data_IF_053884089423
#
_entry.id   IF_053884089423
#
_cell.length_a   1.000
_cell.length_b   1.000
_cell.length_c   1.000
_cell.angle_alpha   90.00
_cell.angle_beta   90.00
_cell.angle_gamma   90.00
#
_symmetry.space_group_name_H-M   'P 1'
#
loop_
_entity.id
_entity.type
_entity.pdbx_description
1 polymer ?
#
# COMPACT_ATOMS: atom_id res chain seq x y z
N UNK A 1 -4.07 -0.86 -4.78
CA UNK A 1 -3.03 -0.59 -5.07
C UNK A 1 -2.89 -0.72 -6.43
N UNK A 2 -1.25 0.32 -6.81
CA UNK A 2 -0.98 0.41 -7.94
C UNK A 2 -0.38 -1.00 -9.02
N UNK A 3 -0.95 -0.81 -10.15
CA UNK A 3 -0.36 -2.05 -10.97
C UNK A 3 1.40 -2.29 -10.51
N UNK A 4 2.01 -3.82 -10.81
CA UNK A 4 3.75 -3.85 -10.97
C UNK A 4 4.25 -3.38 -12.17
N UNK A 5 3.30 -3.22 -13.51
CA UNK A 5 3.77 -2.09 -14.12
C UNK A 5 3.82 -0.43 -13.80
N UNK A 6 2.90 -0.14 -13.04
CA UNK A 6 3.16 1.35 -12.69
C UNK A 6 4.70 1.27 -11.63
N UNK A 7 4.16 0.56 -10.79
CA UNK A 7 5.61 0.03 -9.95
C UNK A 7 6.98 0.23 -10.94
N UNK A 8 7.18 -0.84 -11.38
CA UNK A 8 8.77 -0.73 -12.62
C UNK A 8 8.45 0.25 -13.36
N UNK A 9 7.32 0.90 -13.45
CA UNK A 9 7.70 2.53 -14.26
C UNK A 9 8.05 3.53 -13.38
N UNK A 10 7.37 3.73 -12.05
CA UNK A 10 8.40 4.72 -11.06
C UNK A 10 9.52 4.21 -10.94
N UNK A 11 9.89 2.98 -10.92
CA UNK A 11 11.42 2.30 -10.68
C UNK A 11 12.49 3.47 -11.52
N UNK A 12 11.74 2.71 -12.97
CA UNK A 12 12.57 3.17 -13.98
C UNK A 12 12.60 4.71 -14.43
N UNK A 13 11.66 5.82 -13.53
CA UNK A 13 12.13 6.81 -13.79
C UNK A 13 12.75 7.42 -12.33
N UNK A 14 12.67 7.54 -11.60
CA UNK A 14 13.63 7.06 -10.69
C UNK A 14 15.13 6.82 -10.91
N UNK A 15 15.22 6.00 -11.41
CA UNK A 15 16.78 5.39 -11.92
C UNK A 15 17.42 6.36 -12.61
N UNK A 16 16.30 6.62 -13.53
CA UNK A 16 16.78 7.89 -14.93
C UNK A 16 17.18 9.64 -13.94
N UNK A 17 16.02 10.20 -12.97
CA UNK A 17 16.04 11.39 -12.78
C UNK A 17 16.25 11.44 -11.58
N UNK A 18 16.88 10.70 -10.71
CA UNK A 18 17.46 10.61 -9.27
C UNK A 18 19.20 10.06 -9.08
N UNK A 19 19.91 11.27 -9.46
CA UNK A 19 21.52 10.98 -9.16
C UNK A 19 21.80 9.94 -7.15
N UNK A 20 22.23 8.83 -8.07
CA UNK A 20 22.57 7.85 -6.74
C UNK A 20 21.27 6.84 -6.56
N UNK A 21 20.26 6.94 -7.29
CA UNK A 21 18.81 5.70 -7.34
C UNK A 21 19.57 4.91 -8.17
N UNK A 22 20.11 3.69 -7.89
CA UNK A 22 20.83 2.73 -8.66
C UNK A 22 20.22 1.38 -8.37
N UNK A 23 19.58 0.37 -9.14
CA UNK A 23 19.59 -0.66 -8.63
C UNK A 23 20.56 -1.57 -9.62
N UNK A 24 21.67 -2.42 -9.20
CA UNK A 24 22.39 -3.51 -9.38
C UNK A 24 22.47 -4.93 -8.96
N UNK A 25 21.06 -5.42 -8.42
CA UNK A 25 20.83 -6.25 -8.01
C UNK A 25 20.53 -7.44 -9.27
N UNK A 26 20.92 -8.21 -10.01
CA UNK A 26 20.27 -8.36 -10.80
C UNK A 26 18.59 -9.36 -10.76
N UNK A 27 17.87 -8.81 -11.59
CA UNK A 27 16.99 -9.69 -12.00
C UNK A 27 15.81 -9.11 -10.74
N UNK A 28 16.43 -7.86 -9.70
CA UNK A 28 15.66 -7.62 -9.05
C UNK A 28 14.32 -6.88 -9.24
N UNK A 29 14.23 -5.72 -10.07
CA UNK A 29 12.99 -4.89 -10.71
C UNK A 29 12.44 -5.96 -11.05
N UNK A 30 12.34 -7.15 -11.59
CA UNK A 30 11.25 -8.20 -12.13
C UNK A 30 10.52 -9.16 -11.19
N UNK A 31 11.04 -9.18 -10.31
CA UNK A 31 10.37 -9.83 -8.61
C UNK A 31 10.43 -9.31 -8.12
N UNK A 32 10.79 -7.98 -7.52
CA UNK A 32 10.99 -7.45 -6.21
C UNK A 32 8.82 -7.50 -6.18
N UNK A 33 8.26 -6.59 -6.91
CA UNK A 33 6.31 -6.90 -6.77
C UNK A 33 6.04 -8.70 -6.37
N UNK A 34 6.54 -9.96 -6.97
CA UNK A 34 5.98 -10.77 -6.99
C UNK A 34 6.63 -11.23 -5.41
N UNK A 35 7.72 -10.83 -4.85
CA UNK A 35 8.07 -11.29 -3.56
C UNK A 35 6.93 -10.66 -2.78
N UNK A 36 6.97 -9.11 -2.59
CA UNK A 36 6.01 -8.41 -2.30
C UNK A 36 4.10 -8.84 -1.71
N UNK A 37 3.89 -9.38 -3.08
CA UNK A 37 2.53 -9.29 -3.60
C UNK A 37 2.10 -10.77 -3.09
N UNK A 38 3.03 -11.75 -3.45
CA UNK A 38 2.32 -13.22 -4.01
C UNK A 38 3.40 -13.67 -3.43
N UNK A 39 4.69 -14.05 -3.35
CA UNK A 39 4.97 -15.01 -3.25
C UNK A 39 5.89 -16.03 -2.25
N UNK A 40 5.55 -14.64 -1.16
CA UNK A 40 5.83 -15.36 0.60
C UNK A 40 5.00 -14.55 1.20
N UNK A 41 3.17 -14.82 0.89
CA UNK A 41 2.47 -13.82 1.72
C UNK A 41 2.07 -12.86 2.01
N UNK A 42 1.04 -12.09 1.77
CA UNK A 42 0.76 -10.42 2.19
C UNK A 42 1.89 -9.87 3.17
N UNK A 43 2.61 -8.83 2.75
CA UNK A 43 3.84 -8.30 3.47
C UNK A 43 3.76 -6.73 3.40
N UNK A 44 2.21 -6.38 3.76
CA UNK A 44 1.54 -5.24 3.28
C UNK A 44 2.78 -3.87 4.76
N UNK A 45 3.49 -3.57 4.59
CA UNK A 45 3.90 -2.61 5.33
C UNK A 45 3.19 -0.94 5.59
N UNK A 46 2.05 -1.18 6.74
CA UNK A 46 1.75 0.82 7.33
C UNK A 46 0.15 0.19 6.65
N UNK A 47 -0.24 -0.99 6.25
CA UNK A 47 -1.33 -1.30 6.31
C UNK A 47 -2.36 -2.39 7.37
N UNK A 48 -1.90 -2.37 8.56
CA UNK A 48 -2.14 -3.64 9.42
C UNK A 48 -1.20 -3.09 10.86
N UNK A 49 -1.74 -4.02 11.99
CA UNK A 49 -1.16 -4.13 12.63
C UNK A 49 0.37 -5.34 13.10
N UNK A 50 0.09 -6.26 11.88
CA UNK A 50 1.00 -7.18 11.99
C UNK A 50 2.79 -6.54 12.68
N UNK A 51 3.17 -6.73 14.14
CA UNK A 51 4.55 -6.64 13.82
C UNK A 51 5.30 -7.54 13.24
N UNK A 52 5.10 -8.76 12.92
CA UNK A 52 6.52 -9.51 11.96
C UNK A 52 6.81 -9.34 10.49
N UNK A 53 5.23 -8.07 9.91
CA UNK A 53 5.21 -7.85 8.24
C UNK A 53 6.67 -7.36 7.98
N UNK A 54 7.43 -7.05 8.78
CA UNK A 54 8.86 -6.64 8.48
C UNK A 54 9.84 -7.35 8.57
N UNK A 55 9.69 -8.14 9.44
CA UNK A 55 10.75 -9.32 9.31
C UNK A 55 10.58 -10.48 8.56
N UNK A 56 9.09 -10.87 8.12
CA UNK A 56 9.00 -11.37 6.79
C UNK A 56 9.38 -11.00 5.94
N UNK A 57 9.47 -10.00 5.73
CA UNK A 57 10.08 -8.80 4.26
C UNK A 57 11.47 -9.18 4.34
N UNK A 58 11.58 -8.66 5.08
CA UNK A 58 13.56 -8.52 5.50
C UNK A 58 13.82 -10.42 4.90
N UNK A 59 13.44 -11.07 5.76
CA UNK A 59 13.70 -12.77 5.46
C UNK A 59 13.18 -13.24 3.73
N UNK A 60 11.90 -12.48 3.62
CA UNK A 60 11.88 -12.99 1.94
C UNK A 60 12.73 -12.41 1.00
N UNK A 61 13.13 -11.03 1.45
CA UNK A 61 14.24 -10.60 0.71
C UNK A 61 15.91 -11.13 0.73
N UNK A 62 16.21 -11.48 1.73
CA UNK A 62 17.24 -12.66 2.30
C UNK A 62 17.17 -13.63 1.17
N UNK A 63 16.36 -14.61 0.94
CA UNK A 63 16.17 -15.53 0.73
C UNK A 63 15.95 -15.45 -0.92
N UNK A 64 15.81 -14.77 -1.59
CA UNK A 64 15.10 -14.32 -2.75
C UNK A 64 16.62 -13.69 -3.36
N UNK A 65 17.39 -12.68 -2.48
CA UNK A 65 18.80 -11.85 -3.09
C UNK A 65 19.35 -11.72 -2.34
N UNK A 66 19.58 -12.56 -1.20
CA UNK A 66 20.65 -12.11 -0.30
C UNK A 66 21.71 -13.04 -0.24
N UNK A 67 23.15 -12.37 0.27
CA UNK A 67 24.08 -13.05 0.50
C UNK A 67 24.95 -13.27 1.84
N UNK A 68 25.94 -14.55 2.26
CA UNK A 68 26.46 -14.65 3.09
C UNK A 68 28.11 -13.48 3.24
N UNK A 69 28.09 -12.50 4.04
CA UNK A 69 29.28 -11.70 4.11
C UNK A 69 30.25 -12.74 5.29
N UNK A 70 31.23 -12.99 4.69
CA UNK A 70 32.67 -13.53 5.68
C UNK A 70 33.44 -12.62 6.05
N UNK A 71 33.25 -11.99 7.47
CA UNK A 71 34.15 -10.95 7.99
C UNK A 71 35.73 -10.91 8.18
N UNK A 72 35.93 -12.45 7.86
CA UNK A 72 37.58 -12.79 8.18
C UNK A 72 38.20 -12.61 6.76
N UNK A 73 37.45 -13.44 5.60
CA UNK A 73 37.97 -13.10 4.51
C UNK A 73 37.96 -11.98 3.62
N UNK A 74 36.43 -11.37 4.36
CA UNK A 74 35.80 -9.85 3.61
C UNK A 74 35.52 -9.64 2.09
N UNK A 75 34.91 -11.19 2.10
CA UNK A 75 34.29 -11.54 0.86
C UNK A 75 33.12 -12.41 0.90
N UNK A 76 32.06 -12.07 0.04
CA UNK A 76 30.72 -12.72 -0.10
C UNK A 76 30.83 -14.14 -0.46
N UNK A 77 29.92 -15.01 0.27
CA UNK A 77 29.81 -16.69 0.11
C UNK A 77 29.02 -16.99 -1.41
N UNK A 78 28.78 -16.03 -1.98
CA UNK A 78 27.87 -16.36 -3.44
C UNK A 78 27.10 -17.48 -3.43
N UNK A 79 26.19 -17.22 -2.58
CA UNK A 79 24.98 -18.25 -2.24
C UNK A 79 24.38 -18.41 -3.45
N UNK A 80 23.73 -19.73 -4.21
CA UNK A 80 23.52 -19.80 -5.37
C UNK A 80 21.74 -20.07 -5.12
N UNK A 81 21.06 -20.13 -4.43
CA UNK A 81 19.84 -20.83 -4.16
C UNK A 81 18.82 -20.21 -3.15
N UNK A 82 17.86 -20.44 -3.38
CA UNK A 82 16.76 -20.12 -1.86
C UNK A 82 17.20 -21.43 -0.58
N UNK A 83 17.55 -22.56 -1.14
CA UNK A 83 17.71 -24.03 -0.61
C UNK A 83 19.19 -23.99 0.50
N UNK A 84 20.19 -23.25 -0.19
CA UNK A 84 20.98 -22.79 0.28
C UNK A 84 21.42 -21.62 1.23
N UNK A 85 20.25 -21.01 0.98
CA UNK A 85 20.42 -19.83 2.43
C UNK A 85 19.48 -20.12 3.06
N UNK A 86 18.69 -21.54 3.11
CA UNK A 86 17.65 -21.74 4.44
C UNK A 86 18.52 -22.72 4.64
N UNK A 87 19.66 -23.29 4.45
CA UNK A 87 21.09 -23.70 4.83
C UNK A 87 21.73 -23.32 5.96
N UNK A 88 22.12 -21.71 5.31
CA UNK A 88 22.93 -21.23 6.36
C UNK A 88 22.16 -20.67 7.44
N UNK A 89 20.55 -20.04 7.45
CA UNK A 89 19.57 -20.08 8.46
C UNK A 89 19.82 -21.24 9.38
N UNK A 90 19.41 -22.68 9.30
CA UNK A 90 19.57 -23.76 10.16
C UNK A 90 20.89 -23.59 10.44
N UNK A 91 22.27 -23.80 10.01
CA UNK A 91 23.45 -23.54 10.54
C UNK A 91 23.74 -22.49 11.83
N UNK A 92 23.36 -21.32 11.62
CA UNK A 92 23.01 -20.36 12.34
C UNK A 92 22.39 -20.17 13.34
N UNK A 93 21.01 -21.05 13.30
CA UNK A 93 20.15 -21.21 14.56
C UNK A 93 20.77 -22.22 15.11
N UNK A 94 21.45 -23.35 14.21
CA UNK A 94 22.26 -24.40 15.55
C UNK A 94 23.61 -23.87 16.24
N UNK A 95 24.14 -23.00 15.55
CA UNK A 95 25.46 -22.67 15.76
C UNK A 95 25.53 -21.01 16.22
N UNK A 96 24.92 -20.40 17.38
CA UNK A 96 24.93 -19.10 17.16
C UNK A 96 26.35 -18.58 17.03
N UNK A 97 27.45 -19.09 17.35
CA UNK A 97 28.72 -18.74 17.13
C UNK A 97 29.13 -17.98 15.87
N UNK A 98 29.32 -18.96 14.57
CA UNK A 98 29.18 -18.62 13.69
C UNK A 98 28.55 -17.08 13.36
N UNK A 99 27.82 -16.50 13.37
CA UNK A 99 27.31 -14.63 13.79
C UNK A 99 28.85 -14.17 14.14
N UNK A 100 30.00 -14.16 14.94
CA UNK A 100 30.88 -13.31 14.77
C UNK A 100 31.48 -13.29 13.34
N UNK A 101 31.46 -14.36 12.25
CA UNK A 101 31.96 -14.24 11.17
C UNK A 101 31.28 -13.96 10.35
N UNK A 102 30.57 -14.79 10.08
CA UNK A 102 29.05 -14.66 9.30
C UNK A 102 27.75 -14.07 9.14
N UNK A 103 28.01 -12.92 8.73
CA UNK A 103 26.78 -11.95 8.21
C UNK A 103 25.73 -12.35 7.36
N UNK A 104 24.41 -11.76 7.51
CA UNK A 104 23.32 -12.19 6.68
C UNK A 104 23.27 -10.68 5.65
N UNK A 105 23.69 -10.73 4.60
CA UNK A 105 23.32 -9.77 3.85
C UNK A 105 22.46 -9.51 2.88
N UNK A 106 21.89 -8.02 3.21
CA UNK A 106 20.20 -8.06 1.94
C UNK A 106 20.89 -6.96 1.14
N UNK A 107 20.85 -7.11 -0.67
CA UNK A 107 21.10 -6.48 -1.29
C UNK A 107 20.65 -5.11 -0.54
N UNK A 108 21.43 -3.14 -0.54
CA UNK A 108 20.76 -2.32 -0.19
C UNK A 108 19.69 -2.31 -0.84
N UNK A 109 19.69 -1.81 -2.70
CA UNK A 109 18.42 -1.89 -3.55
C UNK A 109 17.42 -2.36 -3.22
N UNK A 110 17.65 -3.83 -3.23
CA UNK A 110 15.96 -4.50 -2.48
C UNK A 110 15.40 -3.94 -1.64
N UNK A 111 15.93 -3.50 -0.03
CA UNK A 111 15.23 -3.04 0.79
C UNK A 111 15.03 -1.90 0.30
N UNK A 112 15.63 -0.82 -0.15
CA UNK A 112 15.28 0.61 -0.89
C UNK A 112 13.68 0.26 -1.98
N UNK A 113 13.65 -1.16 -3.18
CA UNK A 113 12.59 -0.84 -3.73
C UNK A 113 11.73 -1.54 -3.06
N UNK A 114 11.70 -2.40 -2.36
CA UNK A 114 10.73 -2.90 -1.18
C UNK A 114 9.83 -1.89 -0.70
N UNK A 115 11.26 -0.95 0.40
CA UNK A 115 10.37 0.08 0.77
C UNK A 115 9.46 1.32 -0.21
N UNK A 116 9.98 1.65 -1.45
CA UNK A 116 9.62 2.51 -2.39
C UNK A 116 7.82 1.77 -2.64
N UNK A 117 8.26 0.51 -3.02
CA UNK A 117 6.74 0.12 -3.45
C UNK A 117 5.94 -0.16 -2.35
N UNK A 118 5.90 -0.15 -1.04
CA UNK A 118 5.10 0.31 0.06
C UNK A 118 4.51 1.81 0.49
N UNK A 119 5.37 2.30 -0.07
CA UNK A 119 5.45 3.88 -0.42
C UNK A 119 4.16 4.31 -1.10
N UNK A 120 4.92 3.74 -2.65
CA UNK A 120 3.80 3.94 -3.69
C UNK A 120 2.52 3.33 -3.52
N UNK A 121 2.21 2.40 -2.48
CA UNK A 121 0.92 1.83 -2.65
C UNK A 121 0.25 2.50 -1.27
N UNK A 122 0.95 3.14 -0.65
CA UNK A 122 0.36 4.38 0.44
C UNK A 122 0.11 5.27 0.19
N UNK A 123 0.58 5.65 -0.91
CA UNK A 123 0.40 6.86 -1.59
C UNK A 123 -1.17 6.84 -2.58
N UNK A 124 -1.10 5.50 -3.01
CA UNK A 124 -2.61 5.15 -3.66
C UNK A 124 -3.34 5.55 -3.05
N UNK A 125 -2.94 4.60 -1.73
CA UNK A 125 -4.03 4.76 -1.08
C UNK A 125 -4.64 5.99 -0.35
N UNK A 126 -4.00 6.45 -0.17
CA UNK A 126 -4.23 8.20 0.65
C UNK A 126 -5.04 9.06 -0.59
N UNK A 127 -4.74 9.20 -2.00
CA UNK A 127 -5.45 9.61 -2.92
C UNK A 127 -6.44 9.46 -3.27
N UNK A 128 -6.76 7.65 -3.22
CA UNK A 128 -8.03 7.11 -3.13
C UNK A 128 -9.52 7.43 -2.36
N UNK A 129 -8.93 7.93 -0.65
CA UNK A 129 -9.68 7.75 0.56
C UNK A 129 -9.56 9.42 0.63
N UNK A 130 -8.73 10.36 -0.46
CA UNK A 130 -8.66 12.04 -0.01
C UNK A 130 -8.47 12.22 -1.11
N UNK A 131 -9.45 13.47 -1.30
CA UNK A 131 -9.77 14.43 -2.24
C UNK A 131 -8.58 15.04 -2.05
N UNK A 132 -7.68 15.11 -2.89
CA UNK A 132 -6.23 15.55 -2.62
C UNK A 132 -5.77 15.91 -4.15
N UNK A 133 -5.67 17.45 -3.82
CA UNK A 133 -5.29 18.40 -5.35
C UNK A 133 -3.57 18.37 -5.51
N UNK A 134 -3.23 18.47 -6.58
CA UNK A 134 -1.91 17.84 -6.94
C UNK A 134 -0.74 19.00 -6.71
N UNK A 135 -1.47 20.41 -6.54
CA UNK A 135 -0.46 21.18 -5.58
C UNK A 135 -0.02 20.42 -4.23
N UNK A 136 -1.10 19.74 -3.55
CA UNK A 136 -0.46 19.18 -2.02
C UNK A 136 -0.30 17.95 -2.28
N UNK A 137 0.24 17.49 -3.58
CA UNK A 137 0.49 15.79 -3.75
C UNK A 137 1.42 15.29 -2.77
N UNK A 138 1.97 16.44 -2.20
CA UNK A 138 3.43 15.99 -0.98
C UNK A 138 2.60 15.55 0.14
N UNK A 139 1.71 15.59 0.31
CA UNK A 139 0.87 14.92 1.66
C UNK A 139 0.17 13.61 1.47
N UNK A 140 0.99 12.67 0.32
CA UNK A 140 0.65 11.59 0.34
C UNK A 140 1.94 10.89 0.68
N UNK A 141 3.03 11.62 0.45
CA UNK A 141 4.28 10.98 0.76
C UNK A 141 4.60 11.11 2.43
N UNK A 142 3.80 12.35 3.00
CA UNK A 142 3.96 12.42 4.61
C UNK A 142 2.60 11.41 5.20
N UNK A 143 1.61 10.93 4.09
CA UNK A 143 0.52 10.16 4.91
C UNK A 143 1.99 8.69 5.11
N UNK A 144 2.22 8.78 4.25
CA UNK A 144 3.54 7.12 3.82
C UNK A 144 4.51 7.30 4.59
N UNK A 145 4.92 8.21 5.05
CA UNK A 145 6.18 8.36 5.81
C UNK A 145 5.75 8.11 7.53
N UNK A 146 4.22 8.76 7.34
CA UNK A 146 3.96 8.53 9.00
C UNK A 146 3.30 7.24 9.51
N UNK A 147 2.68 6.47 7.85
CA UNK A 147 2.15 4.98 8.22
C UNK A 147 3.54 4.01 8.26
N UNK A 148 4.72 4.50 7.55
CA UNK A 148 5.99 3.57 8.22
C UNK A 148 6.76 3.62 9.13
N UNK A 149 6.03 4.91 9.98
CA UNK A 149 7.02 5.33 10.90
C UNK A 149 7.13 4.28 12.01
N UNK A 150 6.49 3.09 12.64
CA UNK A 150 6.98 1.50 13.03
C UNK A 150 7.93 0.55 12.77
N UNK A 151 8.46 0.88 11.47
CA UNK A 151 9.18 -0.18 10.47
C UNK A 151 10.18 0.79 10.67
N UNK A 152 10.52 2.32 10.40
CA UNK A 152 11.48 3.50 10.75
C UNK A 152 12.08 2.84 12.06
N UNK A 153 11.65 2.25 13.38
CA UNK A 153 12.51 1.64 14.10
C UNK A 153 13.12 0.49 13.95
N UNK A 154 12.63 -0.42 13.13
CA UNK A 154 13.18 -1.50 12.56
C UNK A 154 14.65 -1.22 11.40
N UNK A 155 14.45 -0.37 10.68
CA UNK A 155 15.65 -0.02 9.76
C UNK A 155 16.49 0.90 10.67
N UNK A 156 16.08 0.91 11.93
CA UNK A 156 17.87 1.36 12.35
C UNK A 156 18.92 0.41 13.25
N UNK A 157 18.26 -1.09 13.01
CA UNK A 157 18.87 -2.22 13.15
C UNK A 157 19.28 -2.80 11.78
N UNK A 158 19.21 -2.38 10.51
CA UNK A 158 19.80 -2.00 9.43
C UNK A 158 20.90 -1.32 8.97
N UNK A 159 22.10 -1.63 8.46
CA UNK A 159 23.04 -0.53 7.88
C UNK A 159 23.27 -0.69 6.15
N UNK A 160 23.42 0.16 5.65
CA UNK A 160 23.94 -0.21 4.28
C UNK A 160 25.44 -1.00 4.27
N UNK A 161 25.52 -1.20 3.12
CA UNK A 161 27.16 -2.10 3.00
C UNK A 161 28.45 -0.69 3.48
N UNK A 162 27.81 0.47 3.41
CA UNK A 162 29.00 1.40 3.81
C UNK A 162 28.70 1.48 4.88
N UNK A 163 28.14 1.34 5.66
CA UNK A 163 28.18 1.69 7.53
C UNK A 163 26.52 2.99 7.59
N UNK A 164 26.45 3.27 6.20
CA UNK A 164 24.94 4.66 6.53
C UNK A 164 23.88 3.59 7.02
N UNK A 165 23.59 4.53 7.80
CA UNK A 165 22.11 3.73 8.54
C UNK A 165 20.77 3.99 7.57
N UNK A 166 19.79 2.46 7.52
CA UNK A 166 19.07 2.75 6.55
C UNK A 166 17.70 3.83 7.02
N UNK A 167 17.83 4.16 7.98
CA UNK A 167 16.90 5.40 8.32
C UNK A 167 17.09 6.87 7.89
N UNK A 168 18.71 6.82 7.42
CA UNK A 168 19.18 7.90 6.43
C UNK A 168 18.28 8.05 4.94
N UNK A 169 18.63 6.58 4.28
CA UNK A 169 18.62 6.11 3.05
C UNK A 169 16.79 6.22 3.27
N UNK A 170 16.10 5.95 4.13
CA UNK A 170 15.02 6.01 4.28
C UNK A 170 14.38 8.06 3.80
N UNK A 171 15.10 8.53 5.04
CA UNK A 171 14.39 9.75 5.01
C UNK A 171 15.00 10.59 3.67
N UNK A 172 16.45 9.59 3.03
CA UNK A 172 16.53 10.54 1.58
C UNK A 172 15.79 10.10 0.85
N UNK A 173 15.26 8.95 0.32
CA UNK A 173 13.88 8.33 -0.22
C UNK A 173 12.39 9.47 -0.16
N UNK A 174 12.38 9.34 0.99
CA UNK A 174 11.31 10.04 1.43
C UNK A 174 11.51 11.57 0.67
N UNK A 175 12.26 12.51 0.79
CA UNK A 175 12.64 13.72 0.46
C UNK A 175 12.53 13.72 -1.43
N UNK A 176 13.18 12.73 -1.66
CA UNK A 176 13.21 12.28 -3.39
C UNK A 176 11.78 12.34 -4.00
N UNK A 177 10.87 11.21 -3.33
CA UNK A 177 9.85 11.62 -3.88
C UNK A 177 8.83 12.65 -3.38
N UNK A 178 9.17 13.46 -2.64
CA UNK A 178 8.38 14.73 -2.24
C UNK A 178 8.65 15.81 -3.41
N UNK A 179 9.96 16.13 -3.32
CA UNK A 179 10.40 16.84 -4.50
C UNK A 179 9.18 16.25 -5.76
N UNK A 180 9.39 15.23 -6.33
CA UNK A 180 8.76 14.90 -7.27
C UNK A 180 7.38 14.11 -7.10
N UNK A 181 6.93 14.54 -5.96
CA UNK A 181 4.97 14.24 -5.80
C UNK A 181 4.18 14.34 -6.38
N UNK A 182 4.10 15.76 -7.64
CA UNK A 182 3.55 15.95 -8.26
C UNK A 182 3.53 14.93 -9.40
N UNK A 183 4.64 14.23 -9.84
CA UNK A 183 4.74 13.59 -11.38
C UNK A 183 4.00 12.15 -10.52
N UNK A 184 4.60 11.53 -9.67
CA UNK A 184 3.60 10.60 -9.09
C UNK A 184 1.84 10.62 -8.50
N UNK A 185 2.15 11.54 -7.82
CA UNK A 185 0.52 12.14 -8.24
C UNK A 185 -0.34 11.76 -9.36
N UNK A 186 0.37 12.33 -10.72
CA UNK A 186 -0.09 11.94 -12.22
C UNK A 186 -0.34 10.89 -12.80
N UNK A 187 0.41 10.03 -12.41
CA UNK A 187 1.01 8.38 -12.36
C UNK A 187 -0.02 7.43 -11.54
N UNK A 188 -0.09 8.00 -10.36
CA UNK A 188 -0.99 7.03 -9.36
C UNK A 188 -2.68 7.38 -9.83
N UNK A 189 -2.48 8.97 -10.33
CA UNK A 189 -4.12 9.25 -10.64
C UNK A 189 -4.33 8.73 -12.24
N UNK A 190 -3.85 8.60 -12.68
CA UNK A 190 -3.98 8.37 -14.44
C UNK A 190 -4.25 6.53 -13.95
N UNK A 191 -3.78 6.05 -13.39
CA UNK A 191 -3.75 4.48 -12.53
C UNK A 191 -5.63 4.18 -12.38
N UNK A 192 -5.94 5.58 -11.62
CA UNK A 192 -7.23 5.26 -10.70
C UNK A 192 -7.94 5.71 -12.30
N UNK A 193 -7.72 6.47 -12.95
CA UNK A 193 -8.58 7.01 -14.00
C UNK A 193 -8.85 5.30 -15.21
N UNK A 194 -7.64 5.17 -14.88
CA UNK A 194 -8.10 3.88 -16.41
C UNK A 194 -8.33 2.53 -15.67
N UNK A 195 -8.37 2.43 -13.91
CA UNK A 195 -9.48 2.10 -13.38
C UNK A 195 -10.79 2.24 -12.87
N UNK A 196 -11.71 3.30 -14.17
CA UNK A 196 -12.96 3.81 -13.87
C UNK A 196 -13.01 4.17 -12.42
N UNK A 197 -11.85 4.98 -11.61
CA UNK A 197 -11.81 5.78 -10.18
C UNK A 197 -11.23 7.12 -10.40
N UNK A 198 -11.40 7.83 -9.51
CA UNK A 198 -10.67 8.61 -9.25
C UNK A 198 -10.00 9.42 -7.65
N UNK A 199 -9.48 10.36 -7.53
CA UNK A 199 -9.11 10.87 -5.96
C UNK A 199 -10.58 10.93 -5.37
N UNK A 200 -10.35 10.09 -3.64
CA UNK A 200 -11.45 10.59 -3.22
C UNK A 200 -12.53 9.45 -3.16
N UNK A 201 -12.60 8.64 -3.86
CA UNK A 201 -13.26 7.52 -4.46
C UNK A 201 -14.02 6.71 -4.25
N UNK A 202 -12.96 6.32 -2.41
CA UNK A 202 -12.58 5.24 -1.98
C UNK A 202 -14.43 3.91 -1.61
N UNK A 203 -14.87 3.02 -1.69
CA UNK A 203 -15.19 2.37 -0.91
C UNK A 203 -15.82 2.86 0.67
N UNK A 204 -14.79 2.58 1.79
CA UNK A 204 -14.70 3.76 2.53
C UNK A 204 -14.87 5.19 2.44
N UNK A 205 -14.65 5.79 1.77
CA UNK A 205 -16.07 7.09 1.82
C UNK A 205 -16.76 6.84 1.59
N UNK A 206 -17.49 5.71 0.59
CA UNK A 206 -19.04 5.57 0.52
C UNK A 206 -19.61 5.01 1.67
N UNK A 207 -19.04 4.37 2.46
CA UNK A 207 -19.26 3.90 3.88
C UNK A 207 -19.66 5.29 4.76
N UNK A 208 -18.24 6.19 4.58
CA UNK A 208 -18.28 7.22 6.13
C UNK A 208 -19.64 7.89 5.62
N UNK A 209 -19.74 8.62 4.07
CA UNK A 209 -21.10 9.17 3.55
C UNK A 209 -22.72 8.56 4.00
N UNK A 210 -22.28 7.61 3.97
CA UNK A 210 -23.74 6.48 4.06
C UNK A 210 -24.14 6.66 5.73
N UNK A 211 -22.62 6.52 6.24
CA UNK A 211 -22.46 6.44 8.35
C UNK A 211 -23.15 7.86 8.52
N UNK A 212 -22.52 8.79 7.91
CA UNK A 212 -22.97 9.86 8.86
C UNK A 212 -24.46 10.20 7.71
N UNK A 213 -24.88 10.25 7.09
CA UNK A 213 -26.40 10.27 6.50
C UNK A 213 -27.73 9.62 7.32
N UNK A 214 -27.26 8.43 7.42
CA UNK A 214 -27.75 7.66 8.01
C UNK A 214 -28.19 8.02 9.72
N UNK A 215 -26.95 8.51 10.59
CA UNK A 215 -27.10 9.18 11.47
C UNK A 215 -27.61 10.42 11.65
N UNK A 216 -27.33 11.63 10.91
CA UNK A 216 -28.30 12.75 10.45
C UNK A 216 -29.79 12.73 10.32
N UNK A 217 -29.83 11.43 9.61
CA UNK A 217 -31.46 11.60 9.08
C UNK A 217 -32.39 10.33 10.32
N UNK A 218 -31.54 9.76 11.12
CA UNK A 218 -31.76 8.67 11.97
C UNK A 218 -32.52 7.62 11.30
N UNK A 219 -31.87 7.25 10.59
CA UNK A 219 -32.31 5.51 9.71
C UNK A 219 -31.54 4.98 9.81
N UNK A 220 -32.34 3.68 9.92
CA UNK A 220 -32.19 2.37 10.20
C UNK A 220 -30.29 1.83 9.77
N UNK A 221 -29.50 1.08 10.15
CA UNK A 221 -28.71 0.83 9.84
C UNK A 221 -28.33 0.02 8.28
N UNK A 222 -29.32 -0.77 8.29
CA UNK A 222 -30.25 -1.62 7.40
C UNK A 222 -30.25 -1.07 5.71
N UNK A 223 -29.42 -1.08 5.02
CA UNK A 223 -29.46 -0.28 3.69
C UNK A 223 -30.56 -0.90 2.50
N UNK A 224 -31.19 -0.33 2.11
CA UNK A 224 -31.37 -1.29 0.61
C UNK A 224 -31.04 -0.89 -0.87
N UNK A 225 -30.50 -2.01 -1.06
CA UNK A 225 -29.71 -1.74 -2.44
C UNK A 225 -29.99 -2.40 -3.54
N UNK A 226 -30.70 -1.84 -4.74
CA UNK A 226 -31.28 -2.71 -6.06
C UNK A 226 -31.54 -3.68 -5.69
N UNK A 227 -32.95 -4.36 -4.70
CA UNK A 227 -33.71 -4.83 -4.64
C UNK A 227 -33.22 -5.89 -3.22
N UNK A 228 -32.47 -5.33 -2.46
CA UNK A 228 -31.32 -6.49 -1.66
C UNK A 228 -31.65 -5.33 -0.05
N UNK A 229 -31.80 -5.72 1.02
CA UNK A 229 -31.08 -4.70 2.50
C UNK A 229 -29.83 -6.07 2.85
N UNK A 230 -29.00 -4.84 2.90
CA UNK A 230 -27.60 -4.84 2.93
C UNK A 230 -27.46 -3.82 4.36
N UNK A 231 -26.25 -4.50 5.54
CA UNK A 231 -25.86 -3.71 6.80
C UNK A 231 -24.77 -3.37 5.59
N UNK A 232 -24.74 -1.54 6.42
CA UNK A 232 -24.55 -0.52 5.98
C UNK A 232 -22.76 -0.44 5.30
N UNK A 233 -21.57 -1.33 5.67
CA UNK A 233 -20.18 -2.08 5.01
C UNK A 233 -20.50 -2.94 3.30
N UNK A 234 -21.74 -3.84 3.48
CA UNK A 234 -21.72 -4.56 2.66
C UNK A 234 -22.48 -3.91 1.43
N UNK A 235 -23.32 -3.07 2.15
CA UNK A 235 -24.13 -1.88 1.02
C UNK A 235 -23.30 -0.99 0.38
N UNK A 236 -22.59 -0.50 1.09
CA UNK A 236 -21.53 0.51 0.58
C UNK A 236 -20.48 -0.25 -0.12
N UNK A 237 -19.90 -1.33 -0.51
CA UNK A 237 -19.23 -2.22 -1.00
C UNK A 237 -20.00 -2.93 -2.42
N UNK A 238 -21.11 -2.76 -2.55
CA UNK A 238 -22.17 -3.31 -4.01
C UNK A 238 -22.26 -2.45 -4.56
N UNK A 239 -22.82 -0.84 -3.74
CA UNK A 239 -23.08 0.18 -4.49
C UNK A 239 -21.59 0.51 -5.01
N UNK A 240 -20.41 0.72 -4.41
CA UNK A 240 -19.58 1.48 -5.18
C UNK A 240 -18.80 0.31 -6.26
N UNK A 241 -18.49 -0.67 -6.23
CA UNK A 241 -18.96 -1.73 -7.28
C UNK A 241 -19.64 -1.79 -8.79
N UNK A 242 -21.23 -1.59 -8.18
CA UNK A 242 -22.14 -1.05 -9.08
C UNK A 242 -21.99 0.04 -9.74
N UNK A 243 -21.79 1.49 -9.10
CA UNK A 243 -21.20 2.30 -9.67
C UNK A 243 -20.13 2.87 -10.33
N UNK A 244 -19.06 1.82 -10.52
CA UNK A 244 -17.49 1.32 -10.98
C UNK A 244 -17.73 0.64 -12.20
N UNK A 245 -19.10 -0.04 -12.49
CA UNK A 245 -19.09 -0.34 -13.46
C UNK A 245 -20.55 0.00 -15.02
N UNK A 246 -20.81 1.56 -14.14
CA UNK A 246 -21.46 2.38 -14.98
C UNK A 246 -22.65 2.20 -14.64
N UNK A 247 -23.46 1.36 -13.74
CA UNK A 247 -24.29 0.64 -13.45
C UNK A 247 -25.50 1.55 -12.49
N UNK A 248 -26.42 1.89 -12.85
CA UNK A 248 -27.43 2.49 -11.74
C UNK A 248 -27.53 1.78 -10.76
N UNK A 249 -27.96 2.68 -9.36
CA UNK A 249 -28.01 2.32 -7.87
C UNK A 249 -29.32 3.09 -7.52
N UNK A 250 -30.32 2.19 -7.25
CA UNK A 250 -31.09 2.75 -6.43
C UNK A 250 -30.47 2.08 -5.15
N UNK A 251 -30.96 3.20 -4.21
CA UNK A 251 -30.64 3.20 -2.37
C UNK A 251 -31.74 3.46 -1.79
N UNK A 252 -31.87 2.62 -0.79
CA UNK A 252 -33.26 3.03 0.39
C UNK A 252 -32.71 3.00 1.44
N UNK A 253 -33.82 3.90 2.19
CA UNK A 253 -33.33 3.97 3.99
C UNK A 253 -34.90 4.17 4.32
N UNK A 254 -34.33 3.56 5.31
CA UNK A 254 -35.91 3.06 6.71
C UNK A 254 -35.84 3.96 8.03
N UNK A 255 -36.72 4.32 8.63
CA UNK A 255 -36.66 4.82 10.03
C UNK A 255 -36.86 3.30 11.08
N UNK A 256 -37.47 2.69 10.39
CA UNK A 256 -38.13 1.49 11.02
C UNK A 256 -37.27 0.23 10.82
N UNK A 257 -36.68 -0.40 12.56
CA UNK A 257 -36.26 -1.56 12.14
C UNK A 257 -36.83 -3.25 11.31
N UNK A 258 -36.07 -3.82 11.64
CA UNK A 258 -36.64 -5.05 10.65
C UNK A 258 -36.14 -5.76 9.41
N UNK A 259 -36.78 -6.84 9.34
CA UNK A 259 -36.06 -7.63 8.08
C UNK A 259 -35.92 -7.23 6.60
N UNK A 260 -37.35 -6.41 6.55
CA UNK A 260 -37.80 -5.68 5.67
C UNK A 260 -38.55 -4.67 5.46
N UNK A 261 -37.90 -3.44 6.28
CA UNK A 261 -38.11 -1.87 6.40
C UNK A 261 -38.95 -1.53 5.14
N UNK A 262 -40.06 -1.08 5.54
CA UNK A 262 -40.61 -0.09 4.36
C UNK A 262 -39.07 1.18 3.94
N UNK A 263 -39.70 1.64 2.55
CA UNK A 263 -38.79 2.75 1.83
C UNK A 263 -39.50 3.91 2.18
N UNK A 264 -38.67 4.99 3.19
CA UNK A 264 -38.73 6.09 3.66
C UNK A 264 -38.39 7.21 2.64
N UNK A 265 -37.59 7.29 2.38
CA UNK A 265 -36.67 7.65 1.54
C UNK A 265 -36.02 6.65 0.11
N UNK A 266 -36.01 7.18 -0.98
CA UNK A 266 -35.08 6.35 -2.10
C UNK A 266 -34.35 7.56 -3.11
N UNK A 267 -33.02 7.28 -3.38
CA UNK A 267 -32.04 7.60 -3.78
C UNK A 267 -31.33 7.10 -5.31
N UNK A 268 -31.73 7.65 -6.35
CA UNK A 268 -30.64 6.97 -7.60
C UNK A 268 -29.74 7.71 -8.05
N UNK A 269 -28.93 6.50 -8.48
CA UNK A 269 -27.81 7.55 -8.30
C UNK A 269 -27.06 6.73 -9.89
N UNK A 270 -26.28 6.99 -10.90
CA UNK A 270 -25.67 6.84 -11.70
C UNK A 270 -23.64 6.62 -11.65
N UNK A 271 -23.32 7.45 -10.90
CA UNK A 271 -22.12 7.35 -10.40
C UNK A 271 -21.39 7.93 -9.08
N UNK A 272 -20.22 7.98 -8.59
CA UNK A 272 -19.86 8.28 -7.28
C UNK A 272 -20.11 9.41 -6.61
N UNK A 273 -19.68 10.18 -7.66
CA UNK A 273 -19.50 11.83 -7.29
C UNK A 273 -21.05 12.35 -7.35
N UNK A 274 -22.17 11.82 -8.38
CA UNK A 274 -23.39 12.39 -7.85
C UNK A 274 -23.97 11.32 -6.72
N UNK A 275 -23.76 10.44 -6.31
CA UNK A 275 -24.01 9.82 -4.82
C UNK A 275 -23.64 10.27 -3.80
N UNK A 276 -22.04 11.19 -3.84
CA UNK A 276 -21.64 11.52 -2.65
C UNK A 276 -22.37 12.71 -2.31
N UNK A 277 -22.62 13.84 -3.52
CA UNK A 277 -23.15 14.90 -3.43
C UNK A 277 -24.63 14.99 -2.81
N UNK A 278 -25.64 13.86 -3.38
CA UNK A 278 -26.51 13.84 -2.96
C UNK A 278 -27.09 13.42 -1.20
N UNK A 279 -25.89 12.45 -0.89
CA UNK A 279 -25.58 12.11 0.70
C UNK A 279 -25.15 13.41 1.29
N UNK A 280 -24.77 14.68 1.14
CA UNK A 280 -24.41 15.79 1.26
C UNK A 280 -25.15 16.79 1.08
N UNK A 281 -25.93 17.14 0.82
CA UNK A 281 -26.87 18.11 -0.14
C UNK A 281 -28.23 18.33 0.29
N UNK A 282 -28.92 17.21 1.49
CA UNK A 282 -29.62 17.38 2.36
C UNK A 282 -29.62 18.36 3.97
N UNK A 283 -28.63 19.22 3.27
CA UNK A 283 -28.61 20.56 4.57
C UNK A 283 -29.49 21.67 3.83
N UNK A 284 -31.04 21.38 4.31
CA UNK A 284 -32.06 22.14 4.30
C UNK A 284 -32.62 21.42 5.59
#
# INVERSE_FOLDING_TARGET
MPSWRLHRYAYGVLMREVRGFVTWTPGLVDRIDKIIDRDYGEHDLGRGKDPLSFKRLLRALWLEFGDIWDSLSNEFLNTRSIHERLEWEQRIIMNPELQNRYMFYIPDDAIVLATLHHILDLCMYYILNNPVEEDKAYLMVEYARRALHRYYAELKELRAMHGRPFTEVFEWLIEVLKERSRQIYRLLREELLMKGLDTGLSSQVVTSALSSYIRKKEYYGIIYVNGRWLPLASAANVIWKLLLRGQKVVIGFSKYRGPYPPIHERIEVSDLRELLEKLRDDNE
#
